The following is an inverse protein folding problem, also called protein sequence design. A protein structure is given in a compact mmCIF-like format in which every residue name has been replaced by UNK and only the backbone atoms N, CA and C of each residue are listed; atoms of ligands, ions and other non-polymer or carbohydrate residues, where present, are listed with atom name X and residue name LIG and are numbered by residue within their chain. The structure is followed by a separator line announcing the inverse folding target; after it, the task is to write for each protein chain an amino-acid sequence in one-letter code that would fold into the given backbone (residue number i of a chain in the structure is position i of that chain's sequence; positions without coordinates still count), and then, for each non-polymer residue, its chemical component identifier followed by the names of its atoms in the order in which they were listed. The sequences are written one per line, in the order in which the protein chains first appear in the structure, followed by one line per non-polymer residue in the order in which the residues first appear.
data_IF_481013772432
#
_entry.id   IF_481013772432
#
_cell.length_a   1.000
_cell.length_b   1.000
_cell.length_c   1.000
_cell.angle_alpha   90.00
_cell.angle_beta   90.00
_cell.angle_gamma   90.00
#
_symmetry.space_group_name_H-M   'P 1'
#
loop_
_entity.id
_entity.type
_entity.pdbx_description
1 polymer ?
#
# COMPACT_ATOMS: atom_id res chain seq x y z
N UNK A 1 -19.36 17.34 -35.61
CA UNK A 1 -19.54 16.62 -34.88
C UNK A 1 -18.61 16.94 -33.39
N UNK A 2 -19.43 17.74 -32.14
CA UNK A 2 -18.19 18.56 -31.76
C UNK A 2 -18.24 17.23 -30.37
N UNK A 3 -16.93 16.91 -30.61
CA UNK A 3 -16.18 16.01 -29.31
C UNK A 3 -16.21 16.95 -27.97
N UNK A 4 -16.90 16.71 -27.37
CA UNK A 4 -16.71 17.51 -25.82
C UNK A 4 -15.42 16.51 -24.90
N UNK A 5 -14.41 17.80 -25.04
CA UNK A 5 -12.91 16.28 -24.14
C UNK A 5 -13.74 15.65 -22.79
N UNK A 6 -13.31 14.35 -22.66
CA UNK A 6 -13.77 13.73 -21.51
C UNK A 6 -13.34 14.64 -20.51
N UNK A 7 -14.31 14.25 -19.34
CA UNK A 7 -13.98 15.07 -17.97
C UNK A 7 -12.55 14.85 -17.61
N UNK A 8 -11.86 15.70 -17.03
CA UNK A 8 -10.37 15.47 -16.72
C UNK A 8 -9.84 14.84 -15.42
N UNK A 9 -9.94 13.57 -16.12
CA UNK A 9 -9.25 12.53 -14.60
C UNK A 9 -8.59 12.77 -13.48
N UNK A 10 -9.33 13.30 -12.15
CA UNK A 10 -8.50 13.42 -10.90
C UNK A 10 -7.71 12.50 -10.47
N UNK A 11 -8.02 11.65 -10.76
CA UNK A 11 -6.90 10.12 -10.37
C UNK A 11 -5.82 9.77 -11.28
N UNK A 12 -4.74 9.90 -10.50
CA UNK A 12 -3.34 9.25 -10.95
C UNK A 12 -3.65 8.13 -11.17
N UNK A 13 -2.73 7.92 -12.73
CA UNK A 13 -2.68 6.38 -13.35
C UNK A 13 -1.92 5.65 -12.13
N UNK A 14 -1.72 3.91 -12.43
CA UNK A 14 -0.64 3.55 -11.36
C UNK A 14 1.00 3.86 -12.32
N UNK A 15 0.70 3.97 -13.92
CA UNK A 15 2.45 4.38 -14.62
C UNK A 15 2.69 5.62 -13.82
N UNK A 16 1.96 6.84 -13.64
CA UNK A 16 2.14 7.97 -13.41
C UNK A 16 2.63 7.78 -12.34
N UNK A 17 2.39 7.74 -10.86
CA UNK A 17 2.49 7.07 -9.72
C UNK A 17 3.57 6.62 -9.45
N UNK A 18 4.16 5.46 -10.76
CA UNK A 18 4.82 4.90 -10.10
C UNK A 18 6.46 5.68 -10.98
N UNK A 19 5.99 6.25 -11.48
CA UNK A 19 7.11 7.40 -12.34
C UNK A 19 7.28 8.28 -11.57
N UNK A 20 6.94 8.82 -10.58
CA UNK A 20 6.34 9.90 -9.77
C UNK A 20 7.49 9.46 -8.38
N UNK A 21 7.03 8.28 -7.91
CA UNK A 21 7.50 7.15 -7.16
C UNK A 21 9.32 7.68 -7.70
N UNK A 22 9.39 7.14 -8.54
CA UNK A 22 10.97 7.10 -9.21
C UNK A 22 11.63 8.10 -9.14
N UNK A 23 11.08 9.47 -9.66
CA UNK A 23 12.02 10.65 -9.42
C UNK A 23 11.98 10.60 -8.12
N UNK A 24 10.96 10.43 -6.64
CA UNK A 24 11.54 10.47 -5.60
C UNK A 24 12.31 9.85 -4.96
N UNK A 25 12.24 9.07 -5.22
CA UNK A 25 12.87 7.39 -4.48
C UNK A 25 14.69 7.64 -4.16
N UNK A 26 15.72 8.42 -4.62
CA UNK A 26 16.75 8.98 -4.72
C UNK A 26 16.70 10.22 -2.99
N UNK A 27 15.42 10.78 -2.70
CA UNK A 27 15.30 11.96 -2.15
C UNK A 27 14.89 11.74 -0.40
N UNK A 28 15.88 11.28 0.79
CA UNK A 28 15.59 10.50 1.39
C UNK A 28 15.77 11.89 2.73
N UNK A 29 14.83 12.29 3.71
CA UNK A 29 13.62 11.93 3.88
C UNK A 29 12.09 12.19 2.91
N UNK A 30 11.52 11.71 2.64
CA UNK A 30 10.37 11.49 1.42
C UNK A 30 9.91 12.56 1.55
N UNK A 31 9.68 13.31 2.78
CA UNK A 31 8.89 14.04 3.10
C UNK A 31 9.17 15.54 3.17
N UNK A 32 10.87 15.81 3.25
CA UNK A 32 11.26 16.87 3.14
C UNK A 32 12.10 17.69 1.98
N UNK A 33 11.32 17.23 0.90
CA UNK A 33 11.83 17.86 -0.72
C UNK A 33 11.41 19.29 -0.65
N UNK A 34 12.40 19.84 -0.72
CA UNK A 34 12.58 21.72 -0.79
C UNK A 34 11.97 22.37 -2.01
N UNK A 35 11.39 23.09 -2.11
CA UNK A 35 10.65 23.71 -3.64
C UNK A 35 11.18 23.28 -5.02
N UNK A 36 12.74 23.82 -4.88
CA UNK A 36 13.77 23.70 -6.51
C UNK A 36 13.57 22.28 -6.83
N UNK A 37 13.49 21.17 -5.84
CA UNK A 37 13.75 19.75 -6.14
C UNK A 37 12.28 19.26 -6.60
N UNK A 38 11.18 20.13 -6.30
CA UNK A 38 9.58 19.71 -6.50
C UNK A 38 10.02 20.29 -7.89
N UNK A 39 10.21 21.55 -8.11
CA UNK A 39 10.48 22.20 -9.98
C UNK A 39 10.96 21.54 -10.57
N UNK A 40 12.37 20.56 -10.55
CA UNK A 40 13.12 19.73 -11.01
C UNK A 40 12.21 18.67 -11.41
N UNK A 41 11.54 17.72 -10.60
CA UNK A 41 10.72 16.85 -10.46
C UNK A 41 9.37 16.98 -11.34
N UNK A 42 8.90 18.52 -11.39
CA UNK A 42 7.77 18.66 -12.27
C UNK A 42 8.22 18.82 -14.05
N UNK A 43 9.10 19.54 -14.31
CA UNK A 43 10.24 19.47 -15.05
C UNK A 43 10.35 17.83 -15.88
N UNK A 44 10.62 17.32 -15.04
CA UNK A 44 11.06 15.84 -15.72
C UNK A 44 9.79 15.28 -15.59
N UNK A 45 8.70 15.32 -14.77
CA UNK A 45 7.58 14.60 -15.32
C UNK A 45 6.78 15.31 -16.30
N UNK A 46 6.93 16.28 -16.64
CA UNK A 46 6.13 17.39 -18.10
C UNK A 46 7.26 16.29 -19.63
N UNK A 47 8.14 16.29 -19.52
CA UNK A 47 9.09 15.49 -20.48
C UNK A 47 8.23 14.29 -20.31
N UNK A 48 8.04 13.24 -19.43
CA UNK A 48 7.64 12.24 -19.88
C UNK A 48 6.43 11.86 -19.92
N UNK A 49 5.58 13.13 -19.52
CA UNK A 49 4.45 12.86 -19.87
C UNK A 49 3.86 13.39 -21.67
N UNK A 50 4.60 14.25 -21.52
CA UNK A 50 4.82 14.66 -23.76
C UNK A 50 4.94 13.66 -24.32
N UNK A 51 5.65 12.28 -23.55
CA UNK A 51 6.10 10.74 -24.32
C UNK A 51 4.51 9.88 -24.65
N UNK A 52 3.74 10.29 -23.57
CA UNK A 52 2.44 9.06 -22.95
C UNK A 52 1.23 10.12 -24.09
N UNK A 53 1.58 11.67 -24.11
CA UNK A 53 0.38 12.43 -25.07
C UNK A 53 0.50 11.99 -26.44
N UNK A 54 -0.94 12.29 -27.30
CA UNK A 54 -1.22 12.15 -28.63
C UNK A 54 0.10 12.54 -29.51
N UNK A 55 0.41 11.94 -30.43
CA UNK A 55 1.93 12.04 -31.20
C UNK A 55 3.25 12.14 -30.99
N UNK A 56 3.14 11.50 -29.07
CA UNK A 56 4.37 10.63 -28.25
C UNK A 56 4.53 9.39 -28.61
N UNK A 57 5.68 9.07 -28.19
CA UNK A 57 6.34 7.30 -28.37
C UNK A 57 6.30 6.12 -27.54
N UNK A 58 5.02 7.02 -26.56
CA UNK A 58 4.36 5.61 -25.58
C UNK A 58 2.85 5.90 -25.65
N UNK A 59 2.13 6.66 -26.53
CA UNK A 59 0.88 7.42 -26.18
C UNK A 59 -0.28 6.16 -26.69
N UNK A 60 0.32 5.26 -27.74
CA UNK A 60 -0.48 3.83 -28.36
C UNK A 60 -0.49 2.79 -27.44
N UNK A 61 0.64 2.79 -26.36
CA UNK A 61 0.93 1.57 -25.64
C UNK A 61 0.42 2.12 -24.21
N UNK A 62 0.53 3.22 -23.46
CA UNK A 62 0.16 3.56 -22.42
C UNK A 62 0.20 5.22 -22.31
N UNK A 63 -1.37 5.66 -22.56
CA UNK A 63 -1.62 7.02 -22.59
C UNK A 63 -2.09 7.96 -21.29
N UNK A 64 -1.53 8.60 -21.42
CA UNK A 64 -1.39 9.77 -19.74
C UNK A 64 -2.68 10.69 -20.03
N UNK A 65 -3.17 11.25 -19.27
CA UNK A 65 -3.90 11.90 -19.60
C UNK A 65 -3.35 13.27 -19.33
N UNK A 66 -3.08 14.48 -19.94
CA UNK A 66 -3.15 15.72 -19.86
C UNK A 66 -3.14 16.19 -18.38
N UNK A 67 -1.78 16.83 -17.66
CA UNK A 67 -2.08 16.96 -16.21
C UNK A 67 -1.29 18.30 -16.48
N UNK A 68 -1.32 19.56 -15.64
CA UNK A 68 -0.62 21.19 -14.98
C UNK A 68 0.52 19.66 -14.38
N UNK A 69 1.85 20.27 -14.76
CA UNK A 69 3.08 19.46 -14.86
C UNK A 69 3.50 20.70 -13.94
N UNK A 70 2.98 21.30 -12.22
CA UNK A 70 4.15 21.91 -11.71
C UNK A 70 4.43 21.69 -10.25
N UNK A 71 4.96 22.04 -9.76
CA UNK A 71 5.93 21.72 -8.31
C UNK A 71 5.01 21.39 -7.19
N UNK A 72 3.36 21.89 -7.17
CA UNK A 72 2.68 21.67 -6.26
C UNK A 72 1.66 20.19 -5.98
N UNK A 73 1.27 19.89 -7.71
CA UNK A 73 0.89 19.08 -8.11
C UNK A 73 1.48 17.38 -8.22
N UNK A 74 2.86 17.52 -8.06
CA UNK A 74 3.79 16.39 -7.97
C UNK A 74 3.52 16.63 -6.50
N UNK A 75 3.62 17.29 -6.22
CA UNK A 75 4.24 17.18 -4.30
C UNK A 75 3.10 16.67 -3.76
N UNK A 76 1.58 17.23 -4.02
CA UNK A 76 0.44 16.82 -3.54
C UNK A 76 0.28 15.48 -3.77
N UNK A 77 0.66 14.89 -5.21
CA UNK A 77 0.14 13.61 -5.30
C UNK A 77 1.16 12.80 -4.92
N UNK A 78 2.69 13.16 -4.49
CA UNK A 78 3.31 12.06 -3.59
C UNK A 78 3.18 12.15 -2.22
N UNK A 79 2.72 13.49 -1.86
CA UNK A 79 1.77 13.32 -0.11
C UNK A 79 1.28 12.12 -0.21
N UNK A 80 0.06 11.84 -1.22
CA UNK A 80 -1.08 11.56 -0.95
C UNK A 80 -0.91 9.56 -0.67
N UNK A 81 -0.16 9.53 -1.84
CA UNK A 81 0.93 8.14 -2.26
C UNK A 81 1.03 7.95 -1.07
N UNK A 82 2.68 8.26 -0.54
CA UNK A 82 2.93 8.13 0.55
C UNK A 82 1.79 7.67 1.91
N UNK A 83 0.79 8.35 1.77
CA UNK A 83 -0.27 8.22 2.98
C UNK A 83 -0.86 6.94 2.48
N UNK A 84 -1.22 7.11 1.45
CA UNK A 84 -1.81 5.22 0.71
C UNK A 84 -0.86 4.24 1.14
N UNK A 85 0.38 4.40 1.09
CA UNK A 85 1.11 3.29 1.15
C UNK A 85 1.02 2.89 2.58
N UNK A 86 1.52 4.17 3.70
CA UNK A 86 1.16 4.19 4.95
C UNK A 86 -0.05 3.31 5.70
N UNK A 87 -0.63 3.65 5.00
CA UNK A 87 -2.34 3.13 5.32
C UNK A 87 -2.49 1.83 4.96
N UNK A 88 -2.55 0.97 4.05
CA UNK A 88 -1.66 -0.48 3.73
C UNK A 88 -1.21 -0.52 4.32
N UNK A 89 -0.28 -0.11 4.55
CA UNK A 89 1.18 -1.19 5.77
C UNK A 89 0.58 -1.39 7.37
N UNK A 90 -0.32 -0.29 7.75
CA UNK A 90 -0.73 -0.59 8.88
C UNK A 90 -1.79 -1.31 8.68
N UNK A 91 -2.77 -1.88 7.23
CA UNK A 91 -3.90 -2.81 7.66
C UNK A 91 -3.27 -4.19 7.40
N UNK A 92 -2.30 -4.07 6.93
CA UNK A 92 -1.10 -5.87 6.99
C UNK A 92 -0.33 -5.47 8.62
N UNK A 93 -0.24 -5.02 9.01
CA UNK A 93 0.40 -5.05 10.62
C UNK A 93 -0.95 -5.60 11.66
N UNK A 94 -2.11 -4.62 11.52
CA UNK A 94 -3.49 -5.10 12.17
C UNK A 94 -3.72 -6.55 12.17
N UNK A 95 -3.78 -7.07 10.47
CA UNK A 95 -4.33 -8.45 9.80
C UNK A 95 -2.91 -9.37 10.93
N UNK A 96 -1.79 -9.15 11.14
CA UNK A 96 -1.18 -10.13 11.15
C UNK A 96 -0.97 -9.77 13.20
N UNK A 97 -1.40 -8.95 13.37
CA UNK A 97 -1.74 -9.13 15.05
C UNK A 97 -2.80 -9.69 15.28
N UNK A 98 -4.14 -9.52 14.97
CA UNK A 98 -5.15 -10.44 14.69
C UNK A 98 -4.95 -12.07 14.33
N UNK A 99 -3.95 -12.58 13.63
CA UNK A 99 -3.34 -14.18 13.56
C UNK A 99 -2.88 -14.16 14.23
N UNK A 100 -2.25 -13.35 14.84
CA UNK A 100 -1.15 -14.06 16.35
C UNK A 100 -2.15 -14.21 17.45
N UNK A 101 -3.11 -13.30 17.71
CA UNK A 101 -4.13 -13.24 18.88
C UNK A 101 -4.99 -14.69 18.47
N UNK A 102 -5.12 -14.92 17.27
CA UNK A 102 -5.82 -16.23 17.16
C UNK A 102 -5.29 -17.52 17.44
N UNK A 103 -4.07 -17.58 16.94
CA UNK A 103 -3.11 -18.31 17.21
C UNK A 103 -2.88 -18.97 18.96
N UNK A 104 -2.78 -17.80 20.17
CA UNK A 104 -2.54 -18.14 21.11
C UNK A 104 -3.83 -18.03 21.54
N UNK A 105 -5.09 -18.02 21.41
CA UNK A 105 -6.42 -18.23 21.94
C UNK A 105 -6.50 -19.67 21.62
N UNK A 106 -6.40 -20.25 20.44
CA UNK A 106 -6.13 -21.78 20.00
C UNK A 106 -5.24 -22.65 20.66
N UNK A 107 -4.39 -22.26 21.32
CA UNK A 107 -2.84 -22.78 21.92
C UNK A 107 -3.12 -22.83 23.09
N UNK A 108 -3.94 -21.95 23.90
CA UNK A 108 -4.84 -21.92 25.06
C UNK A 108 -6.04 -22.78 25.50
N UNK A 109 -6.69 -22.64 24.71
CA UNK A 109 -7.88 -23.84 24.14
C UNK A 109 -7.19 -25.05 24.14
N UNK A 110 -6.34 -25.66 23.57
CA UNK A 110 -5.33 -27.08 23.37
C UNK A 110 -4.39 -27.46 24.78
N UNK A 111 -4.33 -26.50 25.35
CA UNK A 111 -3.12 -26.76 26.31
C UNK A 111 -4.54 -26.97 27.91
N UNK A 112 -5.61 -26.29 27.77
CA UNK A 112 -6.63 -26.65 28.63
C UNK A 112 -6.69 -28.00 28.60
N UNK A 113 -7.70 -27.83 26.87
CA UNK A 113 -8.30 -29.67 26.71
C UNK A 113 -7.27 -30.72 27.34
N UNK A 114 -6.17 -30.39 27.10
CA UNK A 114 -5.18 -31.68 27.64
C UNK A 114 -5.21 -31.72 28.83
N UNK A 115 -4.87 -30.33 29.77
CA UNK A 115 -4.93 -30.30 31.45
C UNK A 115 -6.25 -31.35 31.91
N UNK A 116 -7.37 -31.03 31.20
CA UNK A 116 -8.55 -31.88 31.30
C UNK A 116 -8.29 -32.80 31.24
N UNK A 117 -7.89 -33.80 29.81
CA UNK A 117 -8.01 -35.03 29.84
C UNK A 117 -6.86 -35.88 30.72
N UNK A 118 -5.39 -35.02 30.77
CA UNK A 118 -4.92 -35.76 31.86
C UNK A 118 -5.49 -35.99 33.33
N UNK A 119 -6.00 -34.94 34.04
CA UNK A 119 -7.02 -34.81 34.94
C UNK A 119 -7.86 -36.00 35.15
N UNK A 120 -8.86 -36.02 34.01
CA UNK A 120 -9.60 -37.21 33.70
C UNK A 120 -9.12 -38.69 33.62
N UNK A 121 -7.79 -39.00 33.19
CA UNK A 121 -6.91 -40.06 33.17
C UNK A 121 -6.05 -40.47 34.56
N UNK A 122 -6.11 -39.68 35.31
CA UNK A 122 -5.67 -39.26 36.71
C UNK A 122 -6.76 -39.91 37.52
N UNK A 123 -8.22 -39.31 37.54
CA UNK A 123 -9.15 -39.78 38.30
C UNK A 123 -9.63 -41.40 37.73
N UNK A 124 -9.62 -42.06 36.30
CA UNK A 124 -9.88 -43.13 36.16
C UNK A 124 -8.95 -43.99 37.12
N UNK A 125 -7.44 -44.07 36.81
CA UNK A 125 -6.63 -45.01 37.09
C UNK A 125 -6.82 -44.63 38.65
N UNK A 126 -7.29 -44.07 39.57
CA UNK A 126 -7.44 -43.96 41.13
C UNK A 126 -8.56 -44.90 41.18
N UNK A 127 -9.62 -44.54 40.05
CA UNK A 127 -10.90 -45.88 39.99
C UNK A 127 -10.52 -47.22 40.22
N UNK A 128 -9.87 -47.39 38.94
CA UNK A 128 -9.13 -48.97 38.91
C UNK A 128 -8.06 -49.47 40.03
N UNK A 129 -7.78 -49.13 40.89
CA UNK A 129 -7.16 -49.55 42.08
C UNK A 129 -8.55 -49.75 43.42
N UNK A 130 -9.26 -50.18 43.06
CA UNK A 130 -9.92 -50.29 43.69
C UNK A 130 -11.18 -51.74 43.97
N UNK A 131 -10.51 -52.38 42.67
CA UNK A 131 -11.09 -53.91 42.61
C UNK A 131 -10.30 -54.83 43.17
#
# INVERSE_FOLDING_TARGET
MSHRPPAPTTAWTSSETSYLRQLCRPLSPRHLIHRRIWEAIARDFAREQSRHLPGGPHHDIEPWPARACHWNACRVAHIRDIREEEAAQALVELARGEDEAAREARREVEVEAALTLLDLARADRRRGWVA
#
